data_IF_776285367961
#
_entry.id   IF_776285367961
#
_cell.length_a   1.000
_cell.length_b   1.000
_cell.length_c   1.000
_cell.angle_alpha   90.00
_cell.angle_beta   90.00
_cell.angle_gamma   90.00
#
_symmetry.space_group_name_H-M   'P 1'
#
loop_
_entity.id
_entity.type
_entity.pdbx_description
1 polymer ?
#
# COMPACT_ATOMS: atom_id res chain seq x y z
N UNK A 1 -6.46 85.21 64.60
CA UNK A 1 -5.30 84.36 63.93
C UNK A 1 -5.67 83.13 64.16
N UNK A 2 -5.40 82.53 62.62
CA UNK A 2 -6.13 81.45 61.87
C UNK A 2 -4.79 79.69 62.09
N UNK A 3 -5.55 79.29 63.17
CA UNK A 3 -4.57 78.14 62.59
C UNK A 3 -5.15 76.66 62.64
N UNK A 4 -5.73 76.19 61.18
CA UNK A 4 -5.73 74.59 60.71
C UNK A 4 -6.39 73.53 61.46
N UNK A 5 -7.68 73.16 60.52
CA UNK A 5 -7.34 71.87 60.12
C UNK A 5 -6.59 70.19 61.22
N UNK A 6 -7.86 70.03 62.01
CA UNK A 6 -7.53 68.62 61.89
C UNK A 6 -8.58 67.87 61.68
N UNK A 7 -8.05 66.81 60.49
CA UNK A 7 -9.75 66.23 59.50
C UNK A 7 -9.61 64.68 60.58
N UNK A 8 -10.79 64.39 60.93
CA UNK A 8 -10.65 62.88 61.88
C UNK A 8 -11.96 62.70 61.72
N UNK A 9 -12.53 61.80 60.65
CA UNK A 9 -13.26 60.24 60.81
C UNK A 9 -13.11 59.29 60.12
N UNK A 10 -11.88 58.57 60.38
CA UNK A 10 -12.47 56.94 60.91
C UNK A 10 -13.18 56.04 60.00
N UNK A 11 -12.41 55.54 59.40
CA UNK A 11 -13.78 53.96 59.13
C UNK A 11 -12.68 53.30 59.38
N UNK A 12 -12.68 51.86 60.43
CA UNK A 12 -11.77 51.53 61.41
C UNK A 12 -11.43 50.12 60.41
N UNK A 13 -10.59 49.15 60.75
CA UNK A 13 -9.42 48.06 60.58
C UNK A 13 -10.46 46.85 60.63
N UNK A 14 -10.41 46.09 59.70
CA UNK A 14 -10.27 44.39 59.71
C UNK A 14 -10.89 43.63 60.98
N UNK A 15 -11.30 42.11 60.53
CA UNK A 15 -10.47 41.42 60.71
C UNK A 15 -9.62 40.08 59.92
N UNK A 16 -8.30 39.67 60.07
CA UNK A 16 -7.79 38.81 59.17
C UNK A 16 -8.41 37.28 59.26
N UNK A 17 -9.06 36.91 58.17
CA UNK A 17 -8.43 35.07 57.96
C UNK A 17 -7.63 35.22 57.06
N UNK A 18 -6.42 34.35 57.57
CA UNK A 18 -5.02 34.23 56.16
C UNK A 18 -5.62 32.85 55.69
N UNK A 19 -5.86 32.63 54.14
CA UNK A 19 -6.25 31.44 53.92
C UNK A 19 -4.80 31.44 52.82
N UNK A 20 -4.07 30.73 53.40
CA UNK A 20 -2.95 30.20 52.50
C UNK A 20 -2.71 30.21 51.23
N UNK A 21 -1.94 31.32 50.49
CA UNK A 21 -1.07 31.33 48.97
C UNK A 21 -0.66 29.70 48.58
N UNK A 22 -1.40 29.00 47.95
CA UNK A 22 -0.81 28.06 47.38
C UNK A 22 -1.01 28.48 46.09
N UNK A 23 -0.08 29.20 45.19
CA UNK A 23 0.37 28.96 44.02
C UNK A 23 1.16 27.85 43.61
N UNK A 24 0.18 26.97 43.42
CA UNK A 24 0.73 25.54 42.71
C UNK A 24 1.44 26.08 41.44
N UNK A 25 2.74 26.27 41.92
CA UNK A 25 4.06 26.52 40.85
C UNK A 25 3.81 25.16 40.13
N UNK A 26 2.90 24.57 39.57
CA UNK A 26 3.62 23.65 38.37
C UNK A 26 4.39 24.29 37.45
N UNK A 27 5.53 23.94 37.32
CA UNK A 27 6.39 23.96 36.31
C UNK A 27 5.10 23.65 35.05
N UNK A 28 5.00 24.86 34.47
CA UNK A 28 4.37 24.69 32.87
C UNK A 28 5.71 24.27 31.76
N UNK A 29 6.02 23.18 31.92
CA UNK A 29 7.02 23.23 31.16
C UNK A 29 6.26 23.32 29.70
N UNK A 30 6.78 24.22 29.88
CA UNK A 30 6.30 24.71 27.48
C UNK A 30 7.11 23.42 27.34
N UNK A 31 6.13 22.73 27.10
CA UNK A 31 6.59 21.19 26.00
C UNK A 31 6.76 21.76 24.87
N UNK A 32 7.73 22.84 23.80
CA UNK A 32 7.30 22.49 22.61
C UNK A 32 7.43 21.40 21.89
N UNK A 33 6.06 21.14 21.47
CA UNK A 33 5.77 20.38 20.63
C UNK A 33 6.08 19.98 19.71
N UNK A 34 7.29 19.07 19.76
CA UNK A 34 8.72 18.60 18.64
C UNK A 34 7.90 17.92 17.66
N UNK A 35 7.65 18.48 16.46
CA UNK A 35 6.99 17.99 15.83
C UNK A 35 7.16 16.68 15.49
N UNK A 36 6.60 15.31 15.83
CA UNK A 36 6.44 14.47 15.95
C UNK A 36 6.92 14.22 14.64
N UNK A 37 8.38 13.71 13.49
CA UNK A 37 8.82 13.26 12.48
C UNK A 37 8.40 12.09 12.32
N UNK A 38 8.94 11.31 13.20
CA UNK A 38 8.57 9.92 13.09
C UNK A 38 7.08 9.73 12.50
N UNK A 39 5.74 10.45 13.02
CA UNK A 39 4.51 10.15 12.72
C UNK A 39 4.33 10.45 11.19
N UNK A 40 4.99 11.22 10.79
CA UNK A 40 5.09 12.10 9.13
C UNK A 40 5.48 10.58 8.52
N UNK A 41 6.70 10.29 8.62
CA UNK A 41 7.31 9.46 8.21
C UNK A 41 6.66 8.25 7.49
N UNK A 42 6.32 7.58 9.28
CA UNK A 42 5.56 6.29 8.98
C UNK A 42 3.86 6.45 8.33
N UNK A 43 3.56 7.62 8.35
CA UNK A 43 2.42 7.85 7.36
C UNK A 43 2.70 8.23 5.74
N UNK A 44 3.84 8.40 5.61
CA UNK A 44 4.18 8.46 4.27
C UNK A 44 4.17 7.01 3.88
N UNK A 45 5.05 5.82 4.37
CA UNK A 45 5.72 4.44 3.90
C UNK A 45 3.91 3.89 4.17
N UNK A 46 2.90 4.54 4.56
CA UNK A 46 1.72 3.61 4.29
C UNK A 46 0.84 3.92 3.16
N UNK A 47 1.39 5.50 3.20
CA UNK A 47 1.11 6.06 1.37
C UNK A 47 1.54 5.19 0.19
N UNK A 48 3.03 5.09 0.63
CA UNK A 48 3.48 4.33 -0.53
C UNK A 48 3.11 2.86 -0.74
N UNK A 49 2.95 1.98 0.52
CA UNK A 49 2.31 1.04 0.38
C UNK A 49 1.01 0.70 -0.54
N UNK A 50 -0.02 1.91 0.06
CA UNK A 50 -1.30 2.05 -0.35
C UNK A 50 -1.01 2.18 -2.20
N UNK A 51 -0.20 3.04 -2.37
CA UNK A 51 -0.34 3.79 -3.80
C UNK A 51 0.31 1.72 -4.78
N UNK A 52 0.93 1.43 -3.86
CA UNK A 52 2.20 0.02 -4.80
C UNK A 52 0.49 -1.20 -4.97
N UNK A 53 0.05 -0.80 -3.42
CA UNK A 53 -0.97 -2.10 -3.31
C UNK A 53 -2.40 -1.59 -4.29
N UNK A 54 -2.75 -0.61 -4.25
CA UNK A 54 -3.70 -0.18 -5.47
C UNK A 54 -3.20 -0.52 -7.04
N UNK A 55 -2.10 0.34 -7.38
CA UNK A 55 -1.55 -0.21 -8.03
C UNK A 55 -1.66 -1.49 -9.11
N UNK A 56 -1.04 -2.25 -8.10
CA UNK A 56 -1.08 -3.52 -8.12
C UNK A 56 -1.60 -4.60 -9.05
N UNK A 57 -2.76 -4.49 -8.10
CA UNK A 57 -4.29 -5.06 -7.88
C UNK A 57 -4.95 -4.45 -9.08
N UNK A 58 -5.03 -2.82 -9.34
CA UNK A 58 -5.57 -2.09 -10.27
C UNK A 58 -5.02 -2.57 -11.52
N UNK A 59 -3.57 -2.67 -11.76
CA UNK A 59 -2.59 -3.08 -13.21
C UNK A 59 -2.83 -4.87 -13.37
N UNK A 60 -3.42 -5.25 -12.29
CA UNK A 60 -3.30 -6.84 -12.43
C UNK A 60 -5.07 -7.19 -13.01
N UNK A 61 -6.12 -6.49 -12.90
CA UNK A 61 -7.44 -6.54 -13.22
C UNK A 61 -7.69 -5.82 -14.34
N UNK A 62 -6.99 -5.57 -15.10
CA UNK A 62 -6.86 -4.44 -16.48
C UNK A 62 -6.02 -6.11 -17.31
N UNK A 63 -5.38 -6.30 -17.16
CA UNK A 63 -4.65 -7.58 -17.97
C UNK A 63 -5.74 -8.50 -17.69
N UNK A 64 -6.59 -8.69 -16.73
CA UNK A 64 -7.40 -10.05 -16.44
C UNK A 64 -8.75 -10.09 -17.29
N UNK A 65 -9.37 -8.47 -17.54
CA UNK A 65 -10.40 -8.23 -18.50
C UNK A 65 -9.98 -7.90 -19.67
N UNK A 66 -8.84 -7.72 -20.62
CA UNK A 66 -7.83 -8.09 -21.79
C UNK A 66 -7.75 -9.15 -22.11
N UNK A 67 -7.75 -10.46 -20.87
CA UNK A 67 -8.02 -11.64 -21.22
C UNK A 67 -9.08 -12.14 -21.64
N UNK A 68 -9.84 -12.00 -20.62
CA UNK A 68 -11.20 -12.33 -20.88
C UNK A 68 -11.80 -11.76 -21.90
N UNK A 69 -11.79 -10.74 -22.45
CA UNK A 69 -12.25 -10.42 -23.86
C UNK A 69 -11.91 -10.76 -25.00
N UNK A 70 -10.54 -11.46 -24.95
CA UNK A 70 -9.86 -12.55 -26.02
C UNK A 70 -10.62 -13.20 -26.37
N UNK A 71 -10.52 -14.34 -24.96
CA UNK A 71 -11.52 -15.79 -25.04
C UNK A 71 -12.74 -15.40 -25.25
N UNK A 72 -13.69 -14.69 -25.27
CA UNK A 72 -14.94 -14.42 -25.30
C UNK A 72 -15.19 -14.64 -27.08
N UNK A 73 -14.19 -14.05 -27.34
CA UNK A 73 -14.30 -13.53 -28.78
C UNK A 73 -13.69 -14.88 -29.58
N UNK A 74 -13.12 -16.10 -29.22
CA UNK A 74 -12.68 -16.74 -29.53
C UNK A 74 -13.18 -17.94 -29.74
N UNK A 75 -13.24 -18.52 -30.84
CA UNK A 75 -14.32 -20.10 -30.99
C UNK A 75 -12.88 -21.15 -31.14
N UNK A 76 -13.67 -22.48 -30.99
CA UNK A 76 -12.94 -23.59 -31.95
C UNK A 76 -12.11 -23.45 -32.70
N UNK A 77 -13.29 -23.63 -34.06
CA UNK A 77 -12.56 -23.50 -35.25
C UNK A 77 -11.71 -21.91 -35.59
N UNK A 78 -11.56 -21.34 -34.84
CA UNK A 78 -10.67 -20.28 -34.74
C UNK A 78 -9.03 -20.60 -33.91
N UNK A 79 -9.69 -21.61 -33.33
CA UNK A 79 -8.22 -22.11 -32.23
C UNK A 79 -7.83 -23.34 -33.24
N UNK A 80 -8.61 -24.36 -33.81
CA UNK A 80 -8.57 -25.22 -34.44
C UNK A 80 -7.38 -24.77 -36.06
N UNK A 81 -7.74 -23.57 -36.58
CA UNK A 81 -6.69 -23.00 -37.79
C UNK A 81 -5.73 -22.19 -36.90
N UNK A 82 -5.15 -21.96 -35.89
CA UNK A 82 -4.22 -21.56 -35.30
C UNK A 82 -2.76 -22.73 -35.10
N UNK A 83 -2.06 -22.17 -35.93
CA UNK A 83 0.06 -22.62 -36.09
C UNK A 83 0.01 -22.95 -34.36
N UNK A 84 -0.10 -24.21 -33.71
CA UNK A 84 0.38 -24.28 -32.53
C UNK A 84 2.49 -24.51 -32.52
N UNK A 85 2.49 -23.23 -31.90
CA UNK A 85 4.24 -23.24 -31.90
C UNK A 85 4.96 -23.66 -30.45
N UNK A 86 3.90 -23.58 -29.88
CA UNK A 86 4.33 -24.15 -28.27
C UNK A 86 5.05 -26.64 -28.68
N UNK A 87 3.61 -26.67 -29.02
CA UNK A 87 3.61 -28.12 -29.40
C UNK A 87 5.23 -28.24 -29.78
N UNK A 88 4.77 -27.44 -31.22
CA UNK A 88 6.38 -27.78 -31.86
C UNK A 88 7.59 -27.65 -31.31
N UNK A 89 7.41 -26.39 -30.41
CA UNK A 89 8.95 -26.67 -29.57
C UNK A 89 9.08 -27.92 -28.99
N UNK A 90 8.06 -28.25 -28.26
CA UNK A 90 7.74 -29.45 -27.32
C UNK A 90 8.46 -30.71 -27.87
N UNK A 91 8.52 -30.37 -29.32
CA UNK A 91 8.32 -32.49 -30.52
C UNK A 91 10.12 -31.85 -30.57
N UNK A 92 10.62 -30.73 -30.47
CA UNK A 92 12.27 -30.46 -30.93
C UNK A 92 13.00 -31.42 -30.18
N UNK A 93 12.59 -31.82 -29.34
CA UNK A 93 13.39 -32.10 -27.82
C UNK A 93 14.80 -33.11 -28.47
N UNK A 94 15.59 -33.37 -28.13
CA UNK A 94 16.45 -34.62 -28.48
C UNK A 94 16.23 -35.55 -28.42
N UNK A 95 16.64 -36.74 -29.07
CA UNK A 95 16.20 -38.46 -28.64
C UNK A 95 17.40 -38.64 -27.54
N UNK A 96 18.80 -38.24 -27.12
CA UNK A 96 20.04 -38.73 -26.95
C UNK A 96 19.74 -38.69 -25.33
N UNK A 97 20.32 -39.98 -24.58
CA UNK A 97 20.21 -40.18 -23.19
C UNK A 97 21.79 -39.44 -22.76
N UNK A 98 22.48 -38.48 -23.42
CA UNK A 98 23.88 -37.97 -23.21
C UNK A 98 23.34 -36.86 -22.40
N UNK A 99 24.26 -36.62 -21.17
CA UNK A 99 23.87 -35.85 -19.70
C UNK A 99 24.08 -34.23 -20.52
N UNK A 100 25.14 -34.10 -21.39
CA UNK A 100 24.68 -32.61 -21.99
C UNK A 100 23.65 -31.86 -22.83
N UNK A 101 23.10 -33.29 -23.50
CA UNK A 101 22.02 -33.16 -24.41
C UNK A 101 20.32 -33.00 -23.54
N UNK A 102 20.27 -33.23 -22.60
CA UNK A 102 19.03 -33.20 -21.39
C UNK A 102 19.52 -31.79 -21.14
N UNK A 103 20.62 -31.20 -20.57
CA UNK A 103 20.76 -29.76 -20.45
C UNK A 103 20.44 -28.90 -21.15
N UNK A 104 20.56 -28.85 -22.53
CA UNK A 104 20.00 -28.42 -23.80
C UNK A 104 18.81 -28.24 -23.67
N UNK A 105 18.06 -29.39 -24.29
CA UNK A 105 16.22 -29.34 -23.99
C UNK A 105 15.70 -28.94 -22.82
N UNK A 106 16.32 -29.21 -21.18
CA UNK A 106 15.77 -28.69 -20.06
C UNK A 106 15.54 -26.88 -20.64
N UNK A 107 16.98 -26.23 -20.94
CA UNK A 107 16.93 -24.84 -20.94
C UNK A 107 16.28 -24.05 -22.41
N UNK A 108 16.05 -25.13 -23.28
CA UNK A 108 15.28 -24.63 -24.54
C UNK A 108 13.82 -25.43 -23.95
N UNK A 109 13.46 -26.34 -23.23
CA UNK A 109 11.68 -26.06 -22.71
C UNK A 109 11.36 -24.72 -22.35
N UNK A 110 10.57 -24.44 -23.40
CA UNK A 110 9.63 -23.02 -23.39
C UNK A 110 8.21 -23.36 -23.31
N UNK A 111 8.03 -23.25 -21.55
CA UNK A 111 6.34 -23.30 -21.37
C UNK A 111 5.70 -21.55 -21.29
N UNK A 112 6.62 -20.82 -21.85
CA UNK A 112 5.62 -19.68 -22.13
C UNK A 112 4.08 -19.83 -23.16
N UNK A 113 3.46 -19.19 -22.49
CA UNK A 113 2.19 -18.98 -23.51
C UNK A 113 1.07 -20.67 -23.21
N UNK A 114 1.60 -21.22 -22.38
CA UNK A 114 0.74 -22.48 -22.13
C UNK A 114 -0.35 -22.44 -21.11
N UNK A 115 -0.48 -21.19 -20.29
CA UNK A 115 -1.57 -20.91 -19.63
C UNK A 115 -2.47 -20.63 -21.46
N UNK A 116 -2.06 -19.82 -21.94
CA UNK A 116 -3.30 -19.68 -23.27
C UNK A 116 -3.64 -20.75 -23.64
N UNK A 117 -2.93 -21.61 -23.74
CA UNK A 117 -3.04 -22.75 -24.78
C UNK A 117 -4.40 -23.84 -24.00
N UNK A 118 -4.01 -23.97 -22.85
CA UNK A 118 -4.75 -24.53 -21.79
C UNK A 118 -6.10 -24.30 -21.81
N UNK A 119 -5.82 -22.41 -21.73
CA UNK A 119 -7.63 -21.91 -22.09
C UNK A 119 -8.20 -21.85 -23.44
N UNK A 120 -7.08 -22.48 -24.23
CA UNK A 120 -7.83 -22.74 -25.51
C UNK A 120 -8.62 -24.41 -25.46
N UNK A 121 -8.26 -24.96 -25.03
CA UNK A 121 -8.76 -26.34 -24.53
C UNK A 121 -9.95 -26.45 -24.27
N UNK A 122 -9.45 -25.04 -23.23
CA UNK A 122 -11.41 -25.39 -22.23
C UNK A 122 -12.21 -24.74 -23.24
N UNK A 123 -11.69 -23.67 -23.91
CA UNK A 123 -13.07 -23.24 -25.01
C UNK A 123 -13.40 -24.63 -26.50
N UNK A 124 -12.10 -25.01 -26.23
CA UNK A 124 -12.33 -25.97 -27.15
C UNK A 124 -13.49 -27.02 -27.04
N UNK A 125 -13.32 -27.52 -25.74
CA UNK A 125 -14.34 -28.70 -24.97
C UNK A 125 -15.46 -28.06 -24.53
N UNK A 126 -16.00 -26.54 -24.69
CA UNK A 126 -17.26 -26.18 -24.41
C UNK A 126 -18.34 -26.10 -24.91
N UNK A 127 -18.13 -26.85 -25.79
CA UNK A 127 -19.66 -27.04 -27.19
C UNK A 127 -21.07 -27.37 -26.20
#
# INVERSE_FOLDING_TARGET
>A
MEENNFNQNMNNINPEISENQYSENAPQTNEERSKSIGSIIGLAIIIVILIFGGLYYWGAQINKQQTQEQLDNTTAEMIENQPDAALEQLQAQNESDEISDIEIDLNDTVLEGLDQELENIDVEFSF
#
